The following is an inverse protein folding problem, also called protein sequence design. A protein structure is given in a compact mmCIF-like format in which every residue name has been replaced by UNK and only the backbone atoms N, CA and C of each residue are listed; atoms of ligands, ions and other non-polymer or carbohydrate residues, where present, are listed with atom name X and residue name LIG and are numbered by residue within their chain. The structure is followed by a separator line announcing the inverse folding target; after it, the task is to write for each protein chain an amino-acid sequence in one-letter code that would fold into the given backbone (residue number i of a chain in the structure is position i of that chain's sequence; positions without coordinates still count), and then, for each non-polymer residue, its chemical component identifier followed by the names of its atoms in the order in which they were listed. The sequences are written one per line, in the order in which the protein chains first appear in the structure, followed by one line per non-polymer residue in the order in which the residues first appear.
data_IF_118115081385
#
_entry.id   IF_118115081385
#
_cell.length_a   1.000
_cell.length_b   1.000
_cell.length_c   1.000
_cell.angle_alpha   90.00
_cell.angle_beta   90.00
_cell.angle_gamma   90.00
#
_symmetry.space_group_name_H-M   'P 1'
#
loop_
_entity.id
_entity.type
_entity.pdbx_description
1 polymer ?
#
# COMPACT_ATOMS: atom_id res chain seq x y z
N UNK A 1 29.51 2.89 15.39
CA UNK A 1 28.25 3.49 15.58
C UNK A 1 27.55 2.74 14.50
N UNK A 2 26.36 1.79 14.81
CA UNK A 2 25.16 0.77 13.81
C UNK A 2 25.10 1.17 12.65
N UNK A 3 25.13 0.61 11.94
CA UNK A 3 25.04 1.93 10.26
C UNK A 3 23.23 1.34 10.07
N UNK A 4 22.33 2.17 10.82
CA UNK A 4 21.12 1.73 10.54
C UNK A 4 20.67 2.56 9.28
N UNK A 5 19.69 1.55 8.24
CA UNK A 5 19.24 2.73 7.61
C UNK A 5 17.41 2.07 6.94
N UNK A 6 16.90 3.03 6.69
CA UNK A 6 15.22 3.07 6.52
C UNK A 6 15.08 3.16 5.05
N UNK A 7 14.40 2.48 4.10
CA UNK A 7 14.41 2.62 3.16
C UNK A 7 12.75 2.94 2.71
N UNK A 8 12.50 3.96 2.11
CA UNK A 8 11.39 4.40 1.41
C UNK A 8 11.18 3.90 -0.03
N UNK A 9 10.41 2.98 -0.74
CA UNK A 9 10.46 2.95 -2.33
C UNK A 9 9.11 3.05 -2.64
N UNK A 10 8.67 3.52 -4.22
CA UNK A 10 7.61 3.79 -4.59
C UNK A 10 7.05 2.52 -5.24
N UNK A 11 8.19 0.86 -5.25
CA UNK A 11 8.38 -0.25 -5.39
C UNK A 11 9.21 -1.17 -4.76
N UNK A 12 8.80 -2.91 -5.27
CA UNK A 12 8.88 -3.78 -4.42
C UNK A 12 10.71 -3.24 -4.17
N UNK A 13 11.16 -3.40 -2.93
CA UNK A 13 12.80 -2.51 -2.56
C UNK A 13 12.89 -3.76 -1.63
N UNK A 14 12.38 -4.59 -1.19
CA UNK A 14 13.05 -5.63 -0.24
C UNK A 14 13.80 -6.36 -0.81
N UNK A 15 14.35 -6.69 -2.12
CA UNK A 15 15.75 -7.31 -2.55
C UNK A 15 16.63 -6.80 -1.96
N UNK A 16 16.91 -5.21 -1.75
CA UNK A 16 17.88 -4.54 -1.18
C UNK A 16 18.44 -5.24 0.49
N UNK A 17 17.70 -5.66 1.20
CA UNK A 17 17.90 -5.98 2.89
C UNK A 17 19.06 -6.89 2.39
N UNK A 18 19.04 -7.71 2.31
CA UNK A 18 20.18 -8.67 2.25
C UNK A 18 21.74 -8.40 1.23
N UNK A 19 21.15 -7.85 0.38
CA UNK A 19 22.40 -7.20 -0.30
C UNK A 19 23.41 -5.72 0.51
N UNK A 20 21.98 -5.00 0.80
CA UNK A 20 22.58 -3.81 2.07
C UNK A 20 23.53 -4.47 3.02
N UNK A 21 22.50 -5.48 3.84
CA UNK A 21 23.36 -6.33 4.68
C UNK A 21 25.06 -6.78 4.67
N UNK A 22 25.10 -7.72 3.52
CA UNK A 22 26.08 -7.91 2.98
C UNK A 22 27.45 -6.66 2.74
N UNK A 23 26.80 -5.62 2.79
CA UNK A 23 27.42 -4.40 2.96
C UNK A 23 27.89 -3.66 3.81
N UNK A 24 27.73 -4.10 5.25
CA UNK A 24 27.58 -3.71 6.31
C UNK A 24 27.11 -2.93 7.03
N UNK A 25 26.00 -2.47 6.38
CA UNK A 25 24.69 -2.24 7.07
C UNK A 25 23.65 -2.68 7.98
N UNK A 26 23.86 -2.73 9.79
CA UNK A 26 23.60 -3.92 10.16
C UNK A 26 22.19 -3.87 10.41
N UNK A 27 21.01 -2.54 10.22
CA UNK A 27 19.83 -3.15 10.21
C UNK A 27 19.15 -1.92 8.65
N UNK A 28 18.33 -2.86 8.18
CA UNK A 28 17.64 -2.30 7.27
C UNK A 28 16.58 -2.33 7.25
N UNK A 29 15.68 -1.37 7.40
CA UNK A 29 13.83 -1.14 7.48
C UNK A 29 13.32 -1.09 6.32
N UNK A 30 12.57 -0.92 5.91
CA UNK A 30 11.46 -0.38 5.03
C UNK A 30 10.13 -0.18 5.26
N UNK A 31 9.89 1.16 4.32
CA UNK A 31 8.39 1.61 5.02
C UNK A 31 7.57 0.70 3.84
N UNK A 32 6.20 -0.04 4.58
CA UNK A 32 5.16 -0.42 4.20
C UNK A 32 4.77 -0.67 2.28
N UNK A 33 4.63 -1.72 1.70
CA UNK A 33 4.60 -1.34 0.16
C UNK A 33 3.26 -0.25 -0.22
N UNK A 34 3.80 0.22 -0.92
CA UNK A 34 2.78 1.12 -1.13
C UNK A 34 2.26 2.21 -0.31
N UNK A 35 2.97 2.23 0.86
CA UNK A 35 2.58 3.74 2.25
C UNK A 35 3.30 4.47 2.24
N UNK A 36 4.58 4.78 1.08
CA UNK A 36 5.52 5.81 1.17
C UNK A 36 4.98 7.11 1.17
N UNK A 37 4.61 7.67 0.92
CA UNK A 37 3.57 8.92 0.85
C UNK A 37 3.14 8.80 2.56
N UNK A 38 2.14 7.92 2.74
CA UNK A 38 1.55 7.86 4.77
C UNK A 38 3.37 8.26 5.16
N UNK A 39 3.80 7.61 5.18
CA UNK A 39 5.05 7.67 6.27
C UNK A 39 6.16 8.96 6.04
N UNK A 40 5.80 9.33 5.07
CA UNK A 40 6.35 10.87 4.92
C UNK A 40 5.48 11.93 5.43
N UNK A 41 3.81 11.49 5.46
CA UNK A 41 2.89 12.42 6.28
C UNK A 41 2.91 12.30 7.72
N UNK A 42 3.45 10.99 8.32
CA UNK A 42 3.43 10.42 9.56
C UNK A 42 4.51 9.61 9.68
N UNK A 43 6.01 10.11 9.88
CA UNK A 43 7.41 9.45 9.89
C UNK A 43 7.54 8.98 11.27
N UNK A 44 7.57 7.46 10.91
CA UNK A 44 7.72 6.55 12.57
C UNK A 44 9.23 7.33 13.65
N UNK A 45 8.76 7.32 14.59
CA UNK A 45 9.31 8.11 15.44
C UNK A 45 10.54 7.02 15.66
N UNK A 46 9.91 5.56 15.49
CA UNK A 46 11.62 4.61 15.90
C UNK A 46 12.53 5.04 14.86
N UNK A 47 12.43 5.22 13.79
CA UNK A 47 13.26 5.43 12.35
C UNK A 47 13.77 7.12 12.46
N UNK A 48 13.52 7.58 13.61
CA UNK A 48 14.18 9.05 13.17
C UNK A 48 15.32 9.48 13.37
N UNK A 49 16.19 8.89 13.94
CA UNK A 49 17.52 8.78 13.48
C UNK A 49 18.19 7.84 13.06
N UNK A 50 17.52 6.90 11.92
CA UNK A 50 18.17 6.18 11.13
C UNK A 50 18.59 6.98 9.27
N UNK A 51 19.27 6.15 8.72
CA UNK A 51 19.58 7.31 7.60
C UNK A 51 18.53 6.96 6.36
N UNK A 52 17.95 7.95 6.23
CA UNK A 52 16.33 7.52 5.55
C UNK A 52 17.28 7.61 3.73
N UNK A 53 16.67 6.98 3.01
CA UNK A 53 16.50 6.86 1.42
C UNK A 53 15.66 6.22 1.10
N UNK A 54 15.45 7.74 -0.08
CA UNK A 54 13.53 7.38 -0.84
C UNK A 54 13.94 7.38 -2.02
N UNK A 55 13.58 5.87 -2.86
CA UNK A 55 13.51 5.15 -4.19
C UNK A 55 12.40 5.84 -4.71
N UNK A 56 12.23 6.56 -5.97
CA UNK A 56 11.37 7.20 -6.39
C UNK A 56 11.18 7.16 -7.64
N UNK A 57 9.85 6.48 -8.31
CA UNK A 57 10.30 6.17 -9.69
C UNK A 57 8.14 6.76 -10.26
N UNK A 58 8.92 8.01 -11.23
CA UNK A 58 7.48 8.83 -11.68
C UNK A 58 6.53 7.65 -12.10
N UNK A 59 7.00 6.43 -12.79
CA UNK A 59 5.98 5.67 -13.77
C UNK A 59 5.21 5.27 -13.14
N UNK A 60 5.55 4.93 -11.45
CA UNK A 60 4.70 4.00 -10.25
C UNK A 60 3.60 5.06 -10.14
N UNK A 61 3.53 6.65 -10.56
CA UNK A 61 2.70 7.01 -9.74
C UNK A 61 1.08 7.57 -10.75
N UNK A 62 1.07 6.86 -12.44
CA UNK A 62 0.55 6.25 -12.71
C UNK A 62 0.47 4.78 -13.57
N UNK A 63 1.20 3.83 -12.70
CA UNK A 63 1.28 2.38 -13.29
C UNK A 63 -0.57 2.21 -14.01
N UNK A 64 -0.74 1.93 -13.10
CA UNK A 64 -2.10 1.64 -13.51
C UNK A 64 -2.82 1.93 -15.01
N UNK A 65 -3.10 3.31 -14.60
CA UNK A 65 -4.07 4.16 -15.66
C UNK A 65 -2.52 4.35 -16.63
N UNK A 66 -1.80 4.17 -16.94
CA UNK A 66 -0.46 3.99 -18.26
C UNK A 66 -0.71 2.73 -18.36
N UNK A 67 -0.74 1.62 -17.87
CA UNK A 67 -1.43 0.35 -18.78
C UNK A 67 -2.74 0.03 -19.47
N UNK A 68 -3.61 1.42 -19.28
CA UNK A 68 -4.81 1.18 -19.88
C UNK A 68 -4.15 1.81 -21.18
N UNK A 69 -4.11 1.36 -22.55
CA UNK A 69 -4.17 1.89 -23.60
C UNK A 69 -5.32 2.74 -24.13
N UNK A 70 -6.27 2.84 -23.38
CA UNK A 70 -7.72 4.00 -23.87
C UNK A 70 -6.98 5.42 -22.99
N UNK A 71 -6.86 4.92 -22.19
CA UNK A 71 -6.41 6.50 -21.68
C UNK A 71 -5.19 7.36 -22.46
N UNK A 72 -6.09 8.63 -22.56
CA UNK A 72 -5.44 9.63 -23.46
C UNK A 72 -4.42 10.57 -22.44
N UNK A 73 -3.07 10.58 -23.56
CA UNK A 73 -1.84 11.06 -22.55
C UNK A 73 -1.92 12.24 -22.32
N UNK A 74 -2.94 13.06 -22.15
CA UNK A 74 -3.23 15.08 -21.75
C UNK A 74 -3.77 14.34 -20.31
N UNK A 75 -4.60 13.00 -20.24
CA UNK A 75 -5.48 13.08 -18.61
C UNK A 75 -4.48 12.08 -17.80
N UNK A 76 -3.34 11.48 -18.17
CA UNK A 76 -2.32 10.88 -17.94
C UNK A 76 -1.04 11.91 -17.45
N UNK A 77 -1.27 12.82 -18.11
CA UNK A 77 -0.08 14.30 -17.81
C UNK A 77 -0.48 15.19 -16.63
N UNK A 78 -2.12 15.61 -16.78
CA UNK A 78 -2.76 15.73 -15.63
C UNK A 78 -2.63 14.99 -14.35
N UNK A 79 -3.07 13.67 -14.42
CA UNK A 79 -2.99 12.88 -13.05
C UNK A 79 -1.34 12.84 -12.61
N UNK A 80 -0.35 12.80 -13.55
CA UNK A 80 0.68 12.38 -13.03
C UNK A 80 0.98 13.76 -11.76
N UNK A 81 0.82 15.14 -12.91
CA UNK A 81 1.21 16.35 -12.14
C UNK A 81 0.42 15.98 -10.55
N UNK A 82 -0.93 16.06 -10.87
CA UNK A 82 -2.34 16.16 -9.34
C UNK A 82 -1.35 14.91 -8.24
N UNK A 83 -1.15 14.21 -8.86
CA UNK A 83 -0.41 13.13 -7.47
C UNK A 83 0.93 13.45 -7.02
N UNK A 84 1.88 13.98 -8.10
CA UNK A 84 3.38 14.68 -7.95
C UNK A 84 3.11 15.78 -6.82
N UNK A 85 2.25 16.51 -7.39
CA UNK A 85 2.05 17.77 -6.04
C UNK A 85 2.00 17.21 -4.53
N UNK A 86 0.92 16.36 -4.58
CA UNK A 86 0.51 15.72 -2.93
C UNK A 86 1.99 15.47 -2.66
N UNK A 87 3.27 14.48 -3.70
CA UNK A 87 3.95 13.93 -3.20
C UNK A 87 5.28 15.18 -2.94
N UNK A 88 4.99 15.62 -3.31
CA UNK A 88 6.15 17.43 -3.27
C UNK A 88 5.87 17.94 -1.69
N UNK A 89 4.73 18.26 -1.70
CA UNK A 89 4.49 18.81 -0.45
C UNK A 89 5.00 17.72 0.84
N UNK A 90 4.42 16.90 0.42
CA UNK A 90 5.04 15.68 1.62
C UNK A 90 6.33 15.27 1.91
N UNK A 91 7.51 15.65 0.47
CA UNK A 91 8.66 15.17 1.25
C UNK A 91 9.45 16.57 1.46
N UNK A 92 8.84 17.53 0.68
CA UNK A 92 9.61 18.89 1.84
C UNK A 92 9.07 19.19 2.87
N UNK A 93 7.65 18.58 3.53
CA UNK A 93 8.03 18.67 5.02
C UNK A 93 8.34 17.91 5.74
N UNK A 94 8.70 16.47 5.35
CA UNK A 94 9.36 15.07 5.99
C UNK A 94 10.94 15.55 5.74
N UNK A 95 11.36 16.42 5.01
CA UNK A 95 13.00 16.64 4.88
C UNK A 95 12.90 17.91 5.89
N UNK A 96 12.19 18.78 6.03
CA UNK A 96 12.55 19.45 6.73
C UNK A 96 12.33 19.59 8.49
N UNK A 97 11.72 18.22 8.62
CA UNK A 97 11.35 18.03 10.25
C UNK A 97 12.66 16.67 10.36
N UNK A 98 13.89 16.55 9.39
CA UNK A 98 14.90 15.97 9.72
C UNK A 98 16.03 16.29 10.25
N UNK A 99 16.56 16.29 11.09
CA UNK A 99 18.15 16.82 11.54
C UNK A 99 19.32 16.08 10.17
N UNK A 100 19.04 15.31 9.89
CA UNK A 100 20.11 14.46 8.55
C UNK A 100 19.23 15.05 7.32
N UNK A 101 19.38 15.28 6.39
CA UNK A 101 18.87 15.41 4.97
C UNK A 101 18.99 13.98 4.35
N UNK A 102 17.61 13.62 3.67
CA UNK A 102 17.27 12.40 3.16
C UNK A 102 17.72 12.27 1.90
N UNK A 103 18.03 11.07 1.68
CA UNK A 103 18.90 10.83 0.32
C UNK A 103 17.50 10.14 -0.42
N UNK A 104 17.71 11.08 -1.78
CA UNK A 104 16.52 10.47 -2.82
C UNK A 104 18.02 10.07 -4.23
N UNK A 105 16.82 8.95 -4.71
CA UNK A 105 17.22 8.57 -5.91
C UNK A 105 15.93 8.08 -7.24
N UNK A 106 16.01 8.97 -7.71
CA UNK A 106 14.84 9.04 -8.67
C UNK A 106 15.15 7.86 -9.78
N UNK A 107 14.60 6.99 -9.62
CA UNK A 107 14.86 5.73 -11.19
C UNK A 107 13.94 6.43 -12.19
N UNK A 108 14.90 6.11 -13.23
CA UNK A 108 13.92 6.43 -14.80
C UNK A 108 12.91 5.84 -14.57
N UNK A 109 12.33 6.50 -15.53
CA UNK A 109 10.57 6.89 -16.08
C UNK A 109 9.94 6.76 -17.13
N UNK A 110 10.98 6.78 -18.11
CA UNK A 110 11.11 6.89 -19.46
C UNK A 110 10.17 5.40 -20.77
N UNK A 111 9.76 4.79 -19.94
CA UNK A 111 8.86 4.40 -20.36
C UNK A 111 7.06 5.03 -20.47
N UNK A 112 7.21 6.02 -19.67
CA UNK A 112 6.10 7.11 -19.75
C UNK A 112 6.23 7.93 -21.63
N UNK A 113 7.54 8.07 -21.59
CA UNK A 113 7.91 9.55 -23.16
C UNK A 113 6.89 8.42 -23.98
N UNK A 114 6.54 7.04 -24.16
CA UNK A 114 6.03 5.90 -25.30
C UNK A 114 4.83 6.29 -25.67
N UNK A 115 4.69 6.99 -24.61
CA UNK A 115 3.08 7.21 -24.29
C UNK A 115 2.38 8.82 -25.22
N UNK A 116 3.58 9.60 -25.02
CA UNK A 116 3.30 10.86 -25.87
C UNK A 116 3.79 11.75 -25.22
N UNK A 117 4.01 12.89 -25.82
CA UNK A 117 4.53 14.33 -25.84
C UNK A 117 4.17 14.98 -24.59
N UNK A 118 3.10 15.24 -24.08
CA UNK A 118 2.18 15.60 -22.86
C UNK A 118 2.69 14.77 -21.51
N UNK A 119 3.06 13.99 -21.52
CA UNK A 119 3.75 12.69 -20.58
C UNK A 119 4.72 12.67 -20.28
N UNK A 120 5.48 12.73 -21.42
CA UNK A 120 6.91 13.01 -21.59
C UNK A 120 7.55 14.90 -20.61
N UNK A 121 6.68 15.36 -20.92
CA UNK A 121 6.74 16.73 -20.55
C UNK A 121 6.41 16.84 -19.02
N UNK A 122 4.93 16.61 -18.77
CA UNK A 122 4.79 16.08 -17.30
C UNK A 122 5.96 15.55 -16.69
N UNK A 123 6.57 14.26 -16.97
CA UNK A 123 7.48 13.62 -16.28
C UNK A 123 9.00 14.68 -16.01
N UNK A 124 9.33 15.04 -16.85
CA UNK A 124 9.97 16.41 -16.88
C UNK A 124 10.44 17.15 -15.87
N UNK A 125 9.22 17.40 -15.45
CA UNK A 125 8.62 18.78 -14.93
C UNK A 125 8.85 18.03 -13.38
N UNK A 126 7.74 17.10 -13.25
CA UNK A 126 7.99 16.53 -11.89
C UNK A 126 9.59 16.02 -11.30
N UNK A 127 9.93 15.62 -12.15
CA UNK A 127 11.62 14.78 -12.06
C UNK A 127 12.66 16.24 -11.44
N UNK A 128 12.41 17.35 -12.40
CA UNK A 128 12.97 18.69 -12.25
C UNK A 128 12.74 18.81 -10.66
N UNK A 129 11.14 19.07 -10.29
CA UNK A 129 10.67 19.53 -9.21
C UNK A 129 11.51 18.70 -7.96
N UNK A 130 11.60 17.25 -7.80
CA UNK A 130 11.81 16.22 -7.05
C UNK A 130 13.07 16.92 -6.90
N UNK A 131 14.04 17.09 -7.73
CA UNK A 131 15.96 17.03 -7.89
C UNK A 131 15.98 18.26 -7.10
N UNK A 132 15.23 19.42 -7.63
CA UNK A 132 15.41 20.54 -6.92
C UNK A 132 14.73 21.20 -5.57
N UNK A 133 14.50 20.16 -4.91
CA UNK A 133 13.36 20.59 -3.70
C UNK A 133 14.55 20.20 -2.64
N UNK A 134 14.42 21.37 -2.07
CA UNK A 134 15.43 21.61 -0.95
C UNK A 134 15.50 20.58 0.94
N UNK A 135 15.91 20.24 1.09
CA UNK A 135 16.28 19.31 2.27
C UNK A 135 16.72 18.13 1.80
N UNK A 136 16.87 17.78 0.60
CA UNK A 136 17.16 16.72 0.31
C UNK A 136 18.47 16.27 -0.50
N UNK A 137 19.19 15.14 0.07
CA UNK A 137 20.55 14.98 -1.01
C UNK A 137 20.45 13.84 -2.26
N UNK A 138 20.06 14.62 -2.90
CA UNK A 138 20.36 13.88 -4.44
C UNK A 138 21.06 13.07 -4.53
N UNK A 139 20.86 11.51 -4.67
CA UNK A 139 22.31 10.40 -5.65
C UNK A 139 21.59 10.60 -6.70
N UNK A 140 22.52 10.82 -7.73
CA UNK A 140 22.39 10.29 -9.11
C UNK A 140 22.31 9.24 -9.72
N UNK A 141 21.29 9.15 -10.57
CA UNK A 141 20.91 7.70 -11.30
C UNK A 141 21.73 7.76 -12.24
N UNK A 142 22.49 8.56 -12.92
CA UNK A 142 23.19 8.69 -13.96
C UNK A 142 25.07 8.01 -13.25
N UNK A 143 25.00 7.99 -11.96
CA UNK A 143 26.32 8.23 -11.36
C UNK A 143 26.60 6.42 -11.34
N UNK A 144 25.02 6.39 -10.83
CA UNK A 144 24.90 4.90 -10.93
C UNK A 144 25.24 3.99 -12.16
N UNK A 145 24.71 3.99 -12.80
CA UNK A 145 24.71 4.04 -14.65
C UNK A 145 26.08 4.09 -15.21
N UNK A 146 26.88 5.03 -14.51
CA UNK A 146 28.49 5.25 -15.16
C UNK A 146 29.36 4.13 -14.13
N UNK A 147 28.94 3.83 -12.84
CA UNK A 147 30.05 2.92 -11.97
C UNK A 147 29.65 1.53 -12.34
N UNK A 148 28.50 1.51 -12.87
CA UNK A 148 27.54 0.01 -13.31
C UNK A 148 28.15 -0.85 -14.41
N UNK A 149 28.88 -2.09 -14.26
CA UNK A 149 28.87 -2.58 -15.97
C UNK A 149 28.00 -3.53 -16.44
N UNK A 150 26.61 -3.21 -15.84
CA UNK A 150 25.62 -3.89 -15.81
C UNK A 150 24.58 -2.98 -16.84
N UNK A 151 24.55 -2.92 -18.26
CA UNK A 151 24.40 -2.09 -19.22
C UNK A 151 23.02 -2.19 -19.30
N UNK A 152 21.76 -2.94 -18.30
CA UNK A 152 20.37 -3.30 -18.34
C UNK A 152 20.29 -3.90 -17.02
N UNK A 153 20.07 -2.39 -15.93
CA UNK A 153 19.60 -3.12 -14.89
C UNK A 153 17.92 -3.49 -14.61
N UNK A 154 16.88 -3.21 -16.00
CA UNK A 154 15.88 -3.27 -15.71
C UNK A 154 15.30 -4.80 -16.00
N UNK A 155 14.24 -5.03 -15.08
CA UNK A 155 13.30 -6.31 -15.83
C UNK A 155 11.90 -5.61 -15.40
N UNK A 156 11.96 -5.79 -16.90
CA UNK A 156 10.08 -5.59 -17.48
C UNK A 156 9.29 -6.14 -17.02
N UNK A 157 9.62 -8.09 -16.84
CA UNK A 157 8.84 -8.66 -16.67
C UNK A 157 8.15 -9.08 -14.99
N UNK A 158 9.32 -8.69 -14.09
CA UNK A 158 9.74 -8.90 -12.57
C UNK A 158 8.74 -7.26 -12.59
N UNK A 159 9.28 -6.56 -13.06
CA UNK A 159 8.33 -5.38 -12.62
C UNK A 159 6.69 -5.22 -13.19
N UNK A 160 6.33 -5.80 -14.12
CA UNK A 160 4.98 -5.76 -14.55
C UNK A 160 4.58 -6.90 -13.23
N UNK A 161 4.79 -7.66 -13.09
CA UNK A 161 4.16 -9.16 -11.91
C UNK A 161 3.81 -8.66 -10.72
N UNK A 162 5.16 -8.54 -9.90
CA UNK A 162 5.94 -7.96 -8.63
C UNK A 162 5.84 -6.67 -8.36
N UNK A 163 6.08 -5.45 -9.31
CA UNK A 163 6.91 -4.45 -8.91
C UNK A 163 7.79 -4.66 -8.33
N UNK A 164 8.74 -5.36 -9.14
CA UNK A 164 10.23 -5.33 -8.65
C UNK A 164 10.71 -5.14 -9.87
N UNK A 165 11.35 -3.67 -10.41
CA UNK A 165 11.85 -3.29 -11.41
C UNK A 165 13.36 -3.38 -11.83
N UNK A 166 13.97 -3.86 -11.31
CA UNK A 166 15.65 -4.39 -11.09
C UNK A 166 15.54 -5.99 -11.65
N UNK A 167 16.66 -6.58 -11.89
CA UNK A 167 17.41 -7.84 -12.28
C UNK A 167 18.01 -7.76 -10.94
N UNK A 168 18.20 -9.22 -10.64
CA UNK A 168 19.16 -9.57 -9.41
C UNK A 168 20.11 -8.83 -9.63
N UNK A 169 21.08 -9.40 -10.44
CA UNK A 169 22.55 -8.37 -10.84
C UNK A 169 22.32 -6.84 -10.71
N UNK A 170 20.91 -6.10 -11.47
CA UNK A 170 20.64 -4.69 -11.09
C UNK A 170 20.70 -4.14 -9.52
N UNK A 171 19.94 -4.97 -8.68
CA UNK A 171 19.57 -5.10 -7.47
C UNK A 171 20.97 -5.10 -6.44
N UNK A 172 21.82 -6.02 -7.18
CA UNK A 172 23.19 -6.24 -6.13
C UNK A 172 24.00 -5.45 -6.72
N UNK A 173 24.07 -4.68 -7.76
CA UNK A 173 25.16 -3.72 -8.52
C UNK A 173 24.73 -2.68 -7.56
N UNK A 174 23.16 -1.82 -7.90
CA UNK A 174 22.38 -0.99 -6.90
C UNK A 174 22.76 -0.74 -5.54
N UNK A 175 23.18 -1.65 -4.75
CA UNK A 175 23.28 -2.06 -3.55
C UNK A 175 24.86 -1.86 -3.36
N UNK A 176 25.59 -2.17 -4.20
CA UNK A 176 26.80 -2.07 -3.64
C UNK A 176 27.45 -0.23 -3.77
N UNK A 177 26.68 0.43 -5.33
CA UNK A 177 26.50 1.76 -5.30
C UNK A 177 26.06 2.78 -4.19
N UNK A 178 25.14 2.61 -3.75
CA UNK A 178 24.53 3.23 -2.74
C UNK A 178 25.31 2.71 -1.40
N UNK A 179 25.92 1.76 -1.05
CA UNK A 179 26.46 1.61 0.23
C UNK A 179 28.07 2.28 0.09
N UNK A 180 28.50 2.65 -1.01
CA UNK A 180 29.86 3.42 -1.34
C UNK A 180 28.98 5.20 -0.96
N UNK A 181 27.75 4.82 -1.82
CA UNK A 181 27.85 6.87 -1.30
C UNK A 181 27.61 7.06 -0.30
N UNK A 182 27.19 6.09 0.48
CA UNK A 182 26.39 6.26 1.93
C UNK A 182 27.78 6.55 3.07
N UNK A 183 28.67 5.45 2.75
CA UNK A 183 29.83 5.90 3.47
C UNK A 183 30.84 6.55 2.84
N UNK A 184 30.59 7.10 1.69
CA UNK A 184 31.82 8.83 1.49
C UNK A 184 31.20 9.58 2.27
N UNK A 185 29.71 9.43 2.10
CA UNK A 185 29.18 11.12 2.73
C UNK A 185 29.92 10.80 4.33
N UNK A 186 29.87 10.08 5.19
CA UNK A 186 30.22 9.53 6.70
C UNK A 186 31.85 10.31 6.99
N UNK A 187 32.25 10.22 5.70
CA UNK A 187 33.74 10.95 5.70
C UNK A 187 33.58 12.38 5.63
N UNK A 188 32.83 12.73 4.92
CA UNK A 188 32.48 14.36 4.39
C UNK A 188 31.84 15.07 5.37
N UNK A 189 31.01 14.48 5.96
CA UNK A 189 30.67 15.18 7.22
C UNK A 189 31.38 15.96 8.61
N UNK A 190 32.71 15.86 8.00
CA UNK A 190 34.19 16.51 9.17
C UNK A 190 34.41 18.16 8.69
N UNK A 191 33.53 18.30 7.82
CA UNK A 191 33.61 19.86 7.05
C UNK A 191 32.59 20.40 5.96
N UNK A 192 31.71 20.74 6.55
CA UNK A 192 30.88 22.34 6.35
C UNK A 192 30.02 22.71 7.35
N UNK A 193 30.45 23.94 7.89
CA UNK A 193 29.60 24.61 8.42
C UNK A 193 28.47 25.24 7.86
N UNK A 194 27.27 25.15 8.70
CA UNK A 194 25.81 25.75 7.94
C UNK A 194 25.76 27.21 7.23
N UNK A 195 25.22 27.36 6.93
CA UNK A 195 24.52 28.85 6.36
C UNK A 195 23.29 29.17 6.97
N UNK A 196 22.63 29.98 7.79
CA UNK A 196 21.69 30.22 8.29
C UNK A 196 20.37 30.28 7.92
N UNK A 197 19.22 29.85 8.68
CA UNK A 197 17.87 29.83 7.24
C UNK A 197 17.62 30.92 7.02
N UNK A 198 16.96 31.00 5.63
CA UNK A 198 16.75 32.33 4.97
C UNK A 198 15.37 32.12 5.23
N UNK A 199 14.43 33.61 5.71
CA UNK A 199 13.32 33.77 6.14
C UNK A 199 12.40 33.18 5.69
N UNK A 200 11.49 32.93 6.63
CA UNK A 200 10.39 31.81 6.11
C UNK A 200 8.95 32.74 5.02
N UNK A 201 8.82 32.17 3.63
CA UNK A 201 7.67 32.40 3.22
C UNK A 201 6.57 32.17 3.86
N UNK A 202 5.28 32.31 3.30
CA UNK A 202 3.97 32.58 4.19
C UNK A 202 3.88 30.90 4.17
N UNK A 203 3.40 29.94 5.81
CA UNK A 203 3.25 28.76 6.16
C UNK A 203 1.90 28.24 4.91
N UNK A 204 2.41 27.67 4.41
CA UNK A 204 1.43 26.66 3.71
C UNK A 204 0.89 25.63 4.71
N UNK A 205 -0.26 25.42 5.09
CA UNK A 205 -0.57 23.91 6.04
C UNK A 205 0.36 22.95 5.90
N UNK A 206 1.12 22.93 6.91
CA UNK A 206 1.48 21.14 7.11
C UNK A 206 1.13 20.16 6.93
N UNK A 207 1.29 19.82 5.68
CA UNK A 207 0.56 18.15 5.47
C UNK A 207 0.00 17.38 6.19
N UNK A 208 -0.61 17.08 6.67
CA UNK A 208 -0.67 15.50 8.05
C UNK A 208 -1.43 14.45 7.01
N UNK A 209 -1.50 13.06 7.88
CA UNK A 209 -1.79 11.85 7.15
C UNK A 209 -3.16 12.07 7.42
N UNK A 210 -4.01 13.01 8.68
CA UNK A 210 -5.71 13.14 8.96
C UNK A 210 -5.97 13.73 7.22
N UNK A 211 -5.74 15.08 7.22
CA UNK A 211 -5.85 15.47 6.20
C UNK A 211 -5.81 15.04 4.98
N UNK A 212 -4.95 14.61 4.57
CA UNK A 212 -4.36 13.35 3.03
C UNK A 212 -5.57 12.42 3.03
N UNK A 213 -6.25 11.70 3.85
CA UNK A 213 -6.91 10.75 3.79
C UNK A 213 -8.85 11.13 3.79
N UNK A 214 -8.90 12.07 4.48
CA UNK A 214 -10.04 13.15 4.35
C UNK A 214 -10.23 13.78 3.13
N UNK A 215 -9.24 13.99 2.12
CA UNK A 215 -8.86 14.46 0.89
C UNK A 215 -8.95 13.43 -0.07
N UNK A 216 -8.63 12.41 0.55
CA UNK A 216 -8.68 11.19 -0.38
C UNK A 216 -9.91 10.97 -1.31
N UNK A 217 -11.21 11.19 -0.04
CA UNK A 217 -12.35 10.51 -1.35
C UNK A 217 -12.45 9.28 -1.53
N UNK A 218 -12.01 8.75 -0.72
CA UNK A 218 -11.90 7.00 -1.04
C UNK A 218 -13.63 6.65 -0.78
N UNK A 219 -13.62 5.80 -2.15
CA UNK A 219 -15.20 5.13 -2.60
C UNK A 219 -14.86 3.64 -3.07
N UNK A 220 -15.92 2.80 -2.37
CA UNK A 220 -15.88 1.55 -2.29
C UNK A 220 -17.64 1.00 -2.75
N UNK A 221 -17.44 0.07 -3.75
CA UNK A 221 -18.81 -0.08 -4.26
C UNK A 221 -18.62 -1.84 -4.43
N UNK A 222 -19.73 -2.48 -4.11
CA UNK A 222 -19.50 -4.15 -4.17
C UNK A 222 -20.66 -5.27 -5.58
N UNK A 223 -19.94 -5.75 -5.69
CA UNK A 223 -20.75 -6.28 -7.19
C UNK A 223 -21.11 -8.09 -6.62
N UNK A 224 -21.95 -8.40 -6.13
CA UNK A 224 -22.47 -9.71 -6.13
C UNK A 224 -21.25 -10.75 -7.07
N UNK A 225 -20.46 -11.69 -6.49
CA UNK A 225 -19.83 -12.91 -7.16
C UNK A 225 -20.60 -13.97 -8.14
N UNK A 226 -22.08 -13.62 -8.52
CA UNK A 226 -22.54 -14.27 -9.60
C UNK A 226 -22.08 -13.12 -10.76
N UNK A 227 -21.74 -12.36 -10.59
CA UNK A 227 -21.65 -11.41 -12.01
C UNK A 227 -20.21 -11.98 -12.64
N UNK A 228 -20.34 -12.39 -13.76
CA UNK A 228 -19.35 -13.06 -14.16
C UNK A 228 -18.02 -12.45 -14.75
N UNK A 229 -18.02 -11.30 -14.84
CA UNK A 229 -17.21 -9.99 -14.56
C UNK A 229 -16.51 -9.82 -13.46
N UNK A 230 -17.18 -10.05 -12.07
CA UNK A 230 -16.84 -10.03 -11.07
C UNK A 230 -15.75 -10.96 -10.42
N UNK A 231 -16.41 -12.10 -11.14
CA UNK A 231 -16.36 -13.46 -10.77
C UNK A 231 -14.67 -13.86 -11.25
N UNK A 232 -14.61 -13.67 -12.32
CA UNK A 232 -13.32 -13.78 -13.29
C UNK A 232 -11.88 -12.94 -12.92
N UNK A 233 -12.44 -10.97 -12.47
CA UNK A 233 -11.66 -10.86 -12.13
C UNK A 233 -11.10 -11.18 -10.34
N UNK A 234 -11.97 -11.33 -9.69
CA UNK A 234 -11.66 -12.03 -8.42
C UNK A 234 -10.95 -13.20 -8.17
N UNK A 235 -11.45 -14.00 -9.25
CA UNK A 235 -10.33 -15.44 -8.95
C UNK A 235 -8.86 -14.99 -9.57
N UNK A 236 -8.53 -14.03 -10.73
CA UNK A 236 -7.19 -13.86 -11.27
C UNK A 236 -7.08 -12.98 -10.02
N UNK A 237 -7.51 -11.68 -8.90
CA UNK A 237 -6.86 -11.24 -8.49
C UNK A 237 -6.46 -12.41 -6.64
N UNK A 238 -7.09 -13.42 -6.81
CA UNK A 238 -6.51 -14.49 -5.49
C UNK A 238 -5.34 -15.27 -5.87
N UNK A 239 -4.95 -15.16 -7.48
CA UNK A 239 -3.71 -15.51 -8.09
C UNK A 239 -2.57 -14.37 -7.77
N UNK A 240 -2.70 -13.12 -7.37
CA UNK A 240 -1.68 -12.49 -8.06
C UNK A 240 -1.36 -11.08 -6.69
N UNK A 241 -2.76 -11.49 -5.91
CA UNK A 241 -3.04 -10.54 -4.47
C UNK A 241 -2.41 -10.98 -3.54
N UNK A 242 -0.71 -11.21 -3.12
CA UNK A 242 -0.36 -12.41 -2.27
C UNK A 242 -0.24 -11.38 -0.98
N UNK A 243 0.07 -9.98 -1.03
CA UNK A 243 0.33 -9.34 -0.28
C UNK A 243 -0.83 -9.42 1.00
N UNK A 244 -2.43 -9.23 0.83
CA UNK A 244 -3.17 -8.67 1.55
C UNK A 244 -3.97 -9.89 0.79
N UNK A 245 -4.53 -11.37 1.83
CA UNK A 245 -4.91 -11.98 1.26
C UNK A 245 -5.06 -13.44 2.47
N UNK A 246 -6.77 -12.99 3.56
CA UNK A 246 -6.78 -13.90 4.48
C UNK A 246 -5.91 -15.37 4.31
N UNK A 247 -6.42 -16.44 3.51
CA UNK A 247 -5.90 -18.17 3.27
C UNK A 247 -4.74 -17.93 2.35
N UNK A 248 -4.72 -16.94 1.99
CA UNK A 248 -3.47 -17.74 0.76
C UNK A 248 -3.54 -18.19 -0.36
N UNK A 249 -5.42 -18.59 -0.65
CA UNK A 249 -5.81 -19.80 -1.66
C UNK A 249 -5.80 -19.05 -2.95
N UNK A 250 -5.45 -19.72 -4.23
CA UNK A 250 -5.68 -19.04 -5.51
C UNK A 250 -6.92 -20.15 -6.22
N UNK A 251 -7.64 -19.29 -5.92
CA UNK A 251 -9.42 -19.42 -6.30
C UNK A 251 -9.37 -19.89 -8.04
N UNK A 252 -9.92 -20.82 -8.49
CA UNK A 252 -10.47 -20.59 -9.82
C UNK A 252 -11.82 -20.18 -9.87
N UNK A 253 -12.55 -19.56 -10.89
CA UNK A 253 -13.59 -18.92 -11.27
C UNK A 253 -14.51 -20.32 -10.87
N UNK A 254 -14.44 -21.40 -10.82
CA UNK A 254 -15.43 -22.19 -10.40
C UNK A 254 -15.27 -22.75 -9.10
N UNK A 255 -14.55 -22.36 -8.88
CA UNK A 255 -13.97 -22.69 -6.92
C UNK A 255 -15.01 -21.46 -6.42
N UNK A 256 -14.86 -20.66 -7.05
CA UNK A 256 -15.39 -19.02 -6.11
C UNK A 256 -16.99 -19.84 -6.16
N UNK A 257 -17.33 -19.99 -7.83
CA UNK A 257 -18.64 -19.97 -7.91
C UNK A 257 -19.29 -21.15 -7.05
N UNK A 258 -18.99 -22.43 -6.94
CA UNK A 258 -19.06 -23.06 -6.23
C UNK A 258 -19.14 -23.14 -4.57
N UNK A 259 -18.29 -22.14 -4.02
CA UNK A 259 -17.98 -21.56 -2.89
C UNK A 259 -19.50 -20.81 -2.45
N UNK A 260 -20.02 -19.69 -3.79
CA UNK A 260 -20.64 -19.03 -3.57
C UNK A 260 -22.56 -19.81 -3.33
N UNK A 261 -22.38 -20.57 -4.49
CA UNK A 261 -23.46 -21.74 -4.73
C UNK A 261 -23.91 -22.23 -3.58
N UNK A 262 -22.97 -22.73 -2.63
CA UNK A 262 -23.04 -23.81 -1.34
C UNK A 262 -23.62 -23.33 0.06
N UNK A 263 -22.21 -22.94 0.23
CA UNK A 263 -22.35 -22.09 1.70
C UNK A 263 -21.62 -20.61 2.04
N UNK A 264 -21.31 -20.18 1.19
CA UNK A 264 -20.70 -18.46 0.91
C UNK A 264 -21.62 -17.66 0.31
N UNK A 265 -21.39 -16.27 1.03
CA UNK A 265 -22.21 -15.36 -0.04
C UNK A 265 -20.69 -14.33 -0.33
N UNK A 266 -20.53 -14.04 -1.34
CA UNK A 266 -19.60 -13.39 -1.42
C UNK A 266 -19.53 -12.30 -3.10
N UNK A 267 -18.82 -11.41 -2.41
CA UNK A 267 -18.76 -9.68 -3.14
C UNK A 267 -17.54 -9.23 -3.54
N UNK A 268 -17.51 -9.21 -4.94
CA UNK A 268 -16.27 -8.06 -5.33
C UNK A 268 -15.92 -6.83 -5.08
N UNK A 269 -15.41 -6.01 -4.86
CA UNK A 269 -15.05 -4.80 -4.18
C UNK A 269 -14.34 -3.93 -5.56
N UNK A 270 -15.05 -2.78 -5.79
CA UNK A 270 -14.71 -1.34 -6.76
C UNK A 270 -14.01 -0.40 -6.02
N UNK A 271 -12.92 -0.17 -6.50
CA UNK A 271 -12.47 0.89 -5.20
C UNK A 271 -12.12 2.41 -6.38
N UNK A 272 -12.42 3.42 -5.43
CA UNK A 272 -11.77 4.50 -6.67
C UNK A 272 -11.72 6.14 -5.36
N UNK A 273 -10.33 6.69 -5.65
CA UNK A 273 -10.48 7.93 -5.02
C UNK A 273 -10.32 9.33 -5.92
N UNK A 274 -9.91 10.62 -5.25
CA UNK A 274 -9.70 11.58 -6.36
C UNK A 274 -8.30 10.95 -7.18
N UNK A 275 -7.52 10.20 -7.04
CA UNK A 275 -6.75 10.12 -8.06
C UNK A 275 -6.77 9.23 -8.97
N UNK A 276 -7.92 8.53 -9.03
CA UNK A 276 -8.13 7.85 -10.17
C UNK A 276 -9.48 6.45 -9.54
N UNK A 277 -9.58 5.70 -10.58
CA UNK A 277 -10.37 4.52 -10.13
C UNK A 277 -9.51 3.36 -10.64
N UNK A 278 -9.75 2.57 -9.73
CA UNK A 278 -8.96 1.22 -9.37
C UNK A 278 -9.21 0.05 -10.23
N UNK A 279 -10.94 0.29 -10.29
CA UNK A 279 -11.74 -1.31 -10.87
C UNK A 279 -11.79 -2.19 -9.79
N UNK A 280 -11.72 -3.68 -9.95
CA UNK A 280 -12.14 -4.45 -9.00
C UNK A 280 -10.81 -4.78 -8.36
N UNK A 281 -10.97 -4.28 -7.33
CA UNK A 281 -9.12 -4.26 -7.01
C UNK A 281 -9.78 -5.13 -5.15
N UNK A 282 -10.73 -5.92 -4.71
CA UNK A 282 -10.82 -7.11 -3.60
C UNK A 282 -11.67 -7.67 -4.00
N UNK A 283 -11.99 -8.95 -3.03
CA UNK A 283 -12.98 -9.50 -3.05
C UNK A 283 -13.66 -10.30 -1.51
N UNK A 284 -14.54 -10.11 -1.18
CA UNK A 284 -14.56 -10.75 0.22
C UNK A 284 -15.83 -12.02 0.53
N UNK A 285 -15.39 -13.46 0.82
CA UNK A 285 -16.35 -14.11 1.39
C UNK A 285 -16.67 -14.16 2.52
N UNK A 286 -17.92 -14.62 3.20
CA UNK A 286 -18.63 -14.19 4.27
C UNK A 286 -19.47 -16.38 4.21
N UNK A 287 -18.92 -17.37 5.29
CA UNK A 287 -19.42 -18.43 4.99
C UNK A 287 -20.16 -18.79 6.64
N UNK A 288 -21.37 -19.24 6.72
CA UNK A 288 -21.83 -20.20 8.02
C UNK A 288 -21.66 -20.77 8.43
N UNK A 289 -20.96 -20.48 9.63
CA UNK A 289 -20.24 -21.80 10.68
C UNK A 289 -21.28 -22.16 11.59
N UNK A 290 -22.13 -23.35 11.81
CA UNK A 290 -23.16 -23.18 12.57
C UNK A 290 -23.66 -21.96 13.08
N UNK A 291 -24.37 -21.29 12.02
CA UNK A 291 -24.92 -20.01 12.09
C UNK A 291 -24.07 -18.60 12.00
N UNK A 292 -22.51 -18.95 12.87
CA UNK A 292 -22.19 -18.13 12.75
C UNK A 292 -21.22 -17.45 11.62
N UNK A 293 -21.69 -16.29 11.20
CA UNK A 293 -20.66 -15.62 10.18
C UNK A 293 -19.16 -15.64 10.28
N UNK A 294 -18.75 -16.18 8.92
CA UNK A 294 -16.89 -16.35 8.89
C UNK A 294 -16.71 -15.61 7.50
N UNK A 295 -16.09 -14.35 8.11
CA UNK A 295 -15.56 -14.09 7.01
C UNK A 295 -13.79 -14.78 6.55
N UNK A 296 -14.52 -15.44 5.63
CA UNK A 296 -13.47 -16.65 5.47
C UNK A 296 -12.25 -16.39 4.05
N UNK A 297 -12.32 -15.44 4.15
CA UNK A 297 -11.25 -14.51 2.59
C UNK A 297 -11.76 -12.85 2.33
N UNK A 298 -10.66 -12.22 2.55
CA UNK A 298 -10.46 -11.04 2.31
C UNK A 298 -9.24 -10.64 1.53
N UNK A 299 -9.52 -10.57 0.34
CA UNK A 299 -8.12 -10.29 -1.11
C UNK A 299 -8.05 -8.88 -1.03
N UNK A 300 -7.71 -8.19 -0.91
CA UNK A 300 -6.97 -6.75 -1.76
C UNK A 300 -5.82 -6.51 -2.53
N UNK A 301 -5.82 -5.67 -3.74
CA UNK A 301 -4.86 -5.52 -4.66
C UNK A 301 -3.79 -4.68 -4.01
N UNK A 302 -2.34 -4.90 -4.53
CA UNK A 302 -1.21 -4.31 -3.59
C UNK A 302 -1.95 -2.63 -3.89
N UNK A 303 -2.66 -2.34 -5.36
CA UNK A 303 -3.06 -0.91 -5.61
C UNK A 303 -3.66 0.03 -4.78
N UNK A 304 -4.47 -0.61 -3.86
CA UNK A 304 -5.20 0.21 -3.25
C UNK A 304 -4.63 0.22 -1.32
N UNK A 305 -3.48 -0.50 -1.27
CA UNK A 305 -3.27 -1.14 0.16
C UNK A 305 -3.02 0.38 0.69
N UNK A 306 -2.89 0.70 2.26
CA UNK A 306 -2.35 1.72 2.45
C UNK A 306 -3.24 2.74 2.52
N UNK A 307 -4.77 2.63 1.32
CA UNK A 307 -5.65 3.97 1.66
C UNK A 307 -6.84 3.57 2.65
N UNK A 308 -6.77 2.96 3.27
CA UNK A 308 -7.61 2.17 4.46
C UNK A 308 -8.92 1.81 4.24
N UNK A 309 -8.44 0.63 2.68
CA UNK A 309 -9.84 0.07 2.36
C UNK A 309 -10.16 -1.11 3.18
N UNK A 310 -8.96 -1.59 3.26
CA UNK A 310 -9.00 -2.95 4.55
C UNK A 310 -9.63 -2.57 5.85
N UNK A 311 -9.65 -1.49 6.39
CA UNK A 311 -10.35 -0.56 7.46
C UNK A 311 -11.76 -0.31 7.34
N UNK A 312 -12.13 0.27 6.05
CA UNK A 312 -13.46 0.65 5.26
C UNK A 312 -14.21 -0.49 5.41
N UNK A 313 -13.90 -1.42 4.48
CA UNK A 313 -14.07 -2.79 4.35
C UNK A 313 -14.59 -3.55 6.05
N UNK A 314 -13.72 -3.56 6.59
CA UNK A 314 -14.03 -4.17 7.76
C UNK A 314 -15.33 -3.67 8.78
N UNK A 315 -14.92 -2.17 9.20
CA UNK A 315 -16.23 -1.28 9.17
C UNK A 315 -17.71 -1.38 8.89
N UNK A 316 -17.57 -1.10 7.51
CA UNK A 316 -18.96 -1.86 6.78
C UNK A 316 -19.50 -3.34 7.00
N UNK A 317 -18.23 -4.33 7.22
CA UNK A 317 -18.94 -5.34 7.60
C UNK A 317 -19.52 -5.78 9.19
N UNK A 318 -18.68 -4.99 10.20
CA UNK A 318 -19.50 -4.98 11.30
C UNK A 318 -20.68 -3.99 11.47
N UNK A 319 -20.56 -3.05 10.79
CA UNK A 319 -22.03 -2.31 10.54
C UNK A 319 -23.02 -2.80 10.27
N UNK A 320 -22.83 -3.94 9.30
CA UNK A 320 -23.82 -5.06 8.41
C UNK A 320 -24.39 -6.07 9.31
N UNK A 321 -23.44 -6.69 10.24
CA UNK A 321 -23.76 -7.57 11.28
C UNK A 321 -24.52 -6.93 11.96
N UNK A 322 -24.09 -5.60 12.53
CA UNK A 322 -25.05 -4.83 13.70
C UNK A 322 -26.46 -4.74 13.19
N UNK A 323 -27.13 -4.24 12.03
CA UNK A 323 -28.03 -4.36 11.35
C UNK A 323 -28.76 -5.58 11.50
N UNK A 324 -27.90 -6.77 10.79
CA UNK A 324 -28.85 -7.79 11.11
C UNK A 324 -28.61 -8.45 12.32
N UNK A 325 -28.68 -7.61 13.60
CA UNK A 325 -28.40 -8.13 14.74
C UNK A 325 -27.52 -9.58 14.96
N UNK A 326 -26.53 -9.76 14.49
CA UNK A 326 -25.70 -10.74 15.09
C UNK A 326 -24.85 -10.51 16.05
N UNK A 327 -24.67 -11.80 16.96
CA UNK A 327 -24.16 -11.77 18.62
C UNK A 327 -22.65 -11.75 17.81
N UNK A 328 -21.63 -12.30 17.05
CA UNK A 328 -20.58 -12.16 16.94
C UNK A 328 -20.79 -12.70 15.45
N UNK A 329 -18.81 -11.92 14.76
CA UNK A 329 -18.72 -12.85 13.35
C UNK A 329 -17.16 -13.21 13.64
N UNK A 330 -16.93 -14.04 13.16
CA UNK A 330 -15.68 -14.79 12.74
C UNK A 330 -15.06 -14.11 11.88
N UNK A 331 -13.43 -13.71 11.68
CA UNK A 331 -12.62 -13.64 10.74
C UNK A 331 -11.29 -14.59 10.85
N UNK A 332 -11.54 -15.70 9.89
CA UNK A 332 -10.01 -16.70 9.45
C UNK A 332 -9.31 -16.29 9.02
N UNK A 333 -7.72 -16.55 9.38
CA UNK A 333 -6.36 -16.06 8.47
C UNK A 333 -5.71 -17.25 8.73
N UNK A 334 -5.05 -17.82 7.11
CA UNK A 334 -3.99 -18.74 7.32
C UNK A 334 -2.66 -18.16 6.93
N UNK A 335 -1.68 -18.09 8.05
CA UNK A 335 -0.36 -17.49 8.02
C UNK A 335 0.23 -17.91 6.10
N UNK A 336 0.70 -17.27 5.91
CA UNK A 336 1.36 -18.18 4.29
C UNK A 336 3.00 -17.03 4.32
N UNK A 337 4.00 -17.36 4.02
CA UNK A 337 5.27 -16.48 3.51
C UNK A 337 4.86 -14.95 3.06
N UNK A 338 3.46 -15.08 2.27
CA UNK A 338 3.46 -13.90 1.41
C UNK A 338 3.01 -12.78 2.12
N UNK A 339 1.86 -13.07 3.01
CA UNK A 339 0.13 -12.47 3.80
C UNK A 339 0.65 -11.99 4.95
N UNK A 340 1.92 -11.93 5.56
CA UNK A 340 1.70 -10.97 6.76
C UNK A 340 1.49 -10.17 7.11
N UNK A 341 1.23 -8.93 6.35
CA UNK A 341 0.24 -7.43 6.31
C UNK A 341 -1.24 -7.57 6.51
N UNK A 342 -1.57 -9.05 5.95
CA UNK A 342 -3.09 -9.20 6.53
C UNK A 342 -3.13 -9.82 7.70
N UNK A 343 -2.25 -10.85 8.09
CA UNK A 343 -2.15 -11.34 9.29
C UNK A 343 -1.98 -10.12 10.61
N UNK A 344 -0.72 -9.31 10.05
CA UNK A 344 -0.61 -8.39 11.29
C UNK A 344 -1.61 -7.06 11.73
N UNK A 345 -2.76 -6.91 9.97
CA UNK A 345 -3.63 -6.63 10.08
C UNK A 345 -5.13 -6.43 11.45
N UNK A 346 -4.77 -8.35 10.96
CA UNK A 346 -6.34 -8.36 12.32
C UNK A 346 -5.31 -9.00 13.33
N UNK A 347 -4.48 -8.99 13.69
CA UNK A 347 -3.84 -8.85 15.15
C UNK A 347 -3.66 -7.76 15.44
N UNK A 348 -3.35 -6.53 14.91
CA UNK A 348 -4.07 -4.80 15.18
C UNK A 348 -5.43 -4.97 15.61
N UNK A 349 -6.41 -5.61 15.05
CA UNK A 349 -7.50 -5.02 15.51
C UNK A 349 -7.87 -5.68 16.54
N UNK A 350 -7.74 -7.04 16.97
CA UNK A 350 -7.21 -8.00 17.97
C UNK A 350 -7.24 -7.57 19.29
N UNK A 351 -5.64 -7.09 19.33
CA UNK A 351 -5.36 -6.19 20.22
C UNK A 351 -5.99 -4.78 20.55
N UNK A 352 -6.09 -4.24 19.83
CA UNK A 352 -7.23 -2.99 20.33
C UNK A 352 -8.75 -3.21 20.67
N UNK A 353 -9.18 -4.42 20.18
CA UNK A 353 -10.19 -4.81 20.94
C UNK A 353 -10.16 -5.97 21.97
N UNK A 354 -8.85 -6.05 22.34
CA UNK A 354 -8.30 -6.92 24.08
C UNK A 354 -8.96 -8.60 23.67
N UNK A 355 -9.14 -8.64 22.84
CA UNK A 355 -9.77 -10.21 22.24
C UNK A 355 -8.99 -11.30 21.72
N UNK A 356 -8.73 -12.33 22.47
CA UNK A 356 -7.11 -13.55 22.21
C UNK A 356 -8.16 -13.98 20.75
N UNK A 357 -7.19 -14.13 20.31
CA UNK A 357 -7.31 -15.02 18.73
C UNK A 357 -7.32 -16.07 19.25
N UNK A 358 -7.99 -17.49 18.46
CA UNK A 358 -7.54 -18.26 18.32
C UNK A 358 -6.77 -19.28 17.53
N UNK A 359 -5.61 -20.11 17.80
CA UNK A 359 -4.63 -20.33 16.89
C UNK A 359 -4.12 -21.31 16.94
N UNK A 360 -4.35 -22.33 15.83
CA UNK A 360 -3.87 -23.42 15.57
C UNK A 360 -2.91 -23.77 14.33
N UNK A 361 -1.69 -24.34 14.68
CA UNK A 361 -0.51 -23.82 13.78
C UNK A 361 -0.98 -22.39 12.52
N UNK A 362 -0.58 -22.64 11.41
CA UNK A 362 -0.86 -21.37 10.76
C UNK A 362 -2.45 -20.76 10.57
N UNK A 363 -2.87 -21.52 11.30
CA UNK A 363 -4.52 -21.01 10.80
C UNK A 363 -5.03 -20.77 12.53
N UNK A 364 -5.49 -18.96 12.02
CA UNK A 364 -6.17 -18.23 13.66
C UNK A 364 -7.60 -18.10 13.07
N UNK A 365 -8.57 -17.36 14.40
CA UNK A 365 -9.75 -17.31 14.12
C UNK A 365 -9.97 -15.87 15.45
N UNK A 366 -10.18 -14.73 14.54
CA UNK A 366 -11.05 -13.96 15.74
C UNK A 366 -12.20 -14.31 15.81
N UNK A 367 -12.77 -14.22 16.68
CA UNK A 367 -14.40 -14.27 17.00
C UNK A 367 -14.84 -12.82 18.23
N UNK A 368 -15.32 -11.88 17.02
CA UNK A 368 -15.21 -11.08 18.18
C UNK A 368 -17.36 -10.14 17.42
N UNK A 369 -17.70 -9.61 18.61
CA UNK A 369 -18.54 -8.96 18.77
C UNK A 369 -18.86 -7.49 17.71
N UNK A 370 -19.93 -7.64 16.82
CA UNK A 370 -19.91 -6.51 15.82
C UNK A 370 -19.52 -5.13 16.13
N UNK A 371 -19.74 -4.41 17.15
CA UNK A 371 -19.47 -3.32 18.16
C UNK A 371 -18.80 -3.41 17.95
N UNK A 372 -17.82 -4.67 18.99
CA UNK A 372 -16.16 -4.23 19.44
C UNK A 372 -15.49 -4.52 18.14
N UNK A 373 -15.90 -4.79 17.05
CA UNK A 373 -14.97 -4.88 15.82
C UNK A 373 -15.01 -3.53 14.86
N UNK A 374 -16.25 -2.78 15.13
CA UNK A 374 -16.32 -1.16 14.76
C UNK A 374 -15.56 -0.41 15.77
N UNK A 375 -15.19 -0.85 16.68
CA UNK A 375 -14.72 0.25 17.82
C UNK A 375 -13.14 -0.27 17.53
N UNK A 376 -12.94 -1.15 17.26
CA UNK A 376 -11.57 -1.46 17.35
C UNK A 376 -11.02 -1.27 15.95
N UNK A 377 -11.46 -0.88 14.77
CA UNK A 377 -11.41 -0.57 13.31
C UNK A 377 -10.94 0.95 13.29
N UNK A 378 -12.46 1.55 14.08
CA UNK A 378 -11.95 3.19 14.35
C UNK A 378 -11.25 3.80 14.88
N UNK A 379 -10.40 2.74 16.22
CA UNK A 379 -9.31 3.20 16.94
C UNK A 379 -7.97 2.83 15.86
N UNK A 380 -7.98 2.12 15.17
CA UNK A 380 -6.81 1.84 14.48
C UNK A 380 -6.68 2.56 13.01
N UNK A 381 -7.67 3.64 12.73
CA UNK A 381 -7.82 4.72 11.35
C UNK A 381 -7.07 6.03 11.52
N UNK A 382 -6.31 5.88 10.88
CA UNK A 382 -5.86 7.26 10.74
C UNK A 382 -6.53 8.75 10.39
N UNK A 383 -7.91 7.99 9.76
CA UNK A 383 -8.62 9.27 9.93
C UNK A 383 -10.33 8.67 10.10
N UNK A 384 -10.73 8.25 11.22
CA UNK A 384 -11.76 8.01 11.46
C UNK A 384 -13.04 8.55 11.10
N UNK A 385 -13.60 9.77 10.99
CA UNK A 385 -14.36 10.11 10.60
C UNK A 385 -14.52 9.82 8.94
N UNK A 386 -13.75 10.43 8.33
CA UNK A 386 -13.49 9.75 6.59
C UNK A 386 -13.84 8.70 6.35
N UNK A 387 -13.18 7.55 7.54
CA UNK A 387 -13.39 6.12 6.96
C UNK A 387 -14.47 5.34 7.90
N UNK A 388 -15.31 6.25 8.59
CA UNK A 388 -16.98 5.62 8.39
C UNK A 388 -17.90 6.58 7.66
N UNK A 389 -17.40 7.52 6.96
CA UNK A 389 -18.06 8.09 5.80
C UNK A 389 -17.88 7.00 4.52
N UNK A 390 -16.81 6.44 4.37
CA UNK A 390 -16.80 5.58 3.36
C UNK A 390 -17.75 4.57 3.65
N UNK A 391 -17.42 3.81 4.68
CA UNK A 391 -17.69 2.26 5.05
C UNK A 391 -19.40 2.65 5.05
N UNK A 392 -20.17 3.66 5.53
CA UNK A 392 -21.91 3.88 5.52
C UNK A 392 -22.12 3.95 3.72
N UNK A 393 -21.24 3.88 3.09
CA UNK A 393 -21.45 4.14 1.18
C UNK A 393 -21.41 2.46 1.07
N UNK A 394 -20.35 1.70 1.75
CA UNK A 394 -20.71 0.56 1.23
C UNK A 394 -21.44 -0.41 1.83
N UNK A 395 -22.27 -1.15 0.42
CA UNK A 395 -23.38 -2.45 1.15
C UNK A 395 -22.67 -3.70 1.04
N UNK A 396 -22.85 -4.13 2.45
CA UNK A 396 -22.31 -5.58 2.79
C UNK A 396 -23.18 -6.48 3.42
N UNK A 397 -24.24 -5.71 3.33
CA UNK A 397 -25.74 -6.51 3.99
C UNK A 397 -26.00 -7.97 2.99
N UNK A 398 -25.36 -8.31 1.53
CA UNK A 398 -25.82 -9.60 1.28
C UNK A 398 -24.83 -10.29 1.63
N UNK A 399 -23.79 -10.31 2.21
CA UNK A 399 -23.24 -11.22 3.08
C UNK A 399 -23.60 -12.27 4.39
N UNK A 400 -24.51 -11.40 4.48
CA UNK A 400 -25.21 -12.22 5.65
C UNK A 400 -26.22 -12.99 5.46
N UNK A 401 -26.59 -12.84 4.13
CA UNK A 401 -28.25 -13.54 3.73
C UNK A 401 -28.33 -15.20 3.86
N UNK A 402 -27.24 -15.80 4.04
CA UNK A 402 -26.81 -17.12 4.77
C UNK A 402 -27.07 -17.20 6.32
N UNK A 403 -26.16 -16.43 7.11
CA UNK A 403 -26.01 -16.79 8.20
C UNK A 403 -27.71 -16.36 9.32
N UNK A 404 -28.40 -15.27 8.22
CA UNK A 404 -29.51 -14.49 9.18
C UNK A 404 -30.81 -15.49 8.73
N UNK A 405 -30.49 -16.51 7.39
CA UNK A 405 -31.91 -17.46 7.24
C UNK A 405 -31.94 -18.42 8.19
N UNK A 406 -30.66 -18.81 8.64
CA UNK A 406 -30.21 -19.73 9.42
C UNK A 406 -31.00 -19.32 11.17
N UNK A 407 -30.69 -18.30 11.33
CA UNK A 407 -31.64 -17.90 12.47
C UNK A 407 -32.55 -17.75 12.61
N UNK A 408 -33.42 -17.54 11.53
CA UNK A 408 -34.99 -17.24 11.21
C UNK A 408 -35.58 -18.81 11.72
N UNK A 409 -34.50 -19.27 10.98
CA UNK A 409 -34.97 -20.90 11.25
C UNK A 409 -34.89 -21.53 12.73
N UNK A 410 -34.08 -21.21 13.10
CA UNK A 410 -33.50 -21.72 14.75
C UNK A 410 -35.03 -20.73 15.49
N UNK A 411 -35.63 -19.54 15.19
CA UNK A 411 -36.70 -19.26 16.04
C UNK A 411 -38.18 -19.88 15.45
#
# INVERSE_FOLDING_TARGET
MSARLYIGATFTASPLEPLLRAQGFDEVAFTRYNQLLQALLAPDPQHADDTTLLLVRLADFVRHEANDRAQAPDALAALLAQRADAWLGALASFAAGRAAPPRLVVLPSTTLDARGAALADARRRVERALLDLPGLRVLDWADFVASSANAQPFDPVADKLGHVPLTIDGFAAFARWLAECLRGEAGALGTSTGAPPGTAAPATPTPSLARFFERLQLRITSVPLDDEAALAKSARLSHTAVTFHLSGHAYLEADLLDATSRDACGLALTVADRFGQYGCSGFALVRSDAGLPVLAEFVLSCTVLGKQVEHAVLLALAHAAQRAALPAVALDTIRTDGNQPAVDFIDAIAAQACVAIDRSGPRARLRIAPAALADAVLACAKAPQALAATAQGLDLAPLFSRSTAHLAAQR
#
